data_IF_939052321854
#
_entry.id   IF_939052321854
#
_cell.length_a   1.000
_cell.length_b   1.000
_cell.length_c   1.000
_cell.angle_alpha   90.00
_cell.angle_beta   90.00
_cell.angle_gamma   90.00
#
_symmetry.space_group_name_H-M   'P 1'
#
loop_
_entity.id
_entity.type
_entity.pdbx_description
1 polymer ?
#
# COMPACT_ATOMS: atom_id res chain seq x y z
N UNK A 1 -21.03 4.70 -27.76
CA UNK A 1 -21.81 4.54 -26.65
C UNK A 1 -20.59 4.24 -25.53
N UNK A 2 -19.90 5.56 -24.68
CA UNK A 2 -19.14 5.11 -23.70
C UNK A 2 -20.22 4.56 -22.58
N UNK A 3 -19.71 3.54 -21.77
CA UNK A 3 -20.00 3.01 -20.90
C UNK A 3 -19.69 3.61 -19.57
N UNK A 4 -20.38 4.88 -18.89
CA UNK A 4 -20.13 5.19 -17.73
C UNK A 4 -20.12 3.90 -16.66
N UNK A 5 -19.23 3.99 -15.87
CA UNK A 5 -18.89 3.05 -14.87
C UNK A 5 -18.81 3.55 -13.27
N UNK A 6 -19.66 3.27 -12.98
CA UNK A 6 -19.92 4.12 -11.40
C UNK A 6 -19.25 3.13 -10.80
N UNK A 7 -18.50 3.91 -9.59
CA UNK A 7 -17.85 3.55 -8.00
C UNK A 7 -18.49 4.43 -7.11
N UNK A 8 -18.22 3.36 -6.33
CA UNK A 8 -18.61 4.41 -4.82
C UNK A 8 -17.88 5.03 -4.54
N UNK A 9 -16.60 4.78 -4.83
CA UNK A 9 -14.64 5.48 -4.37
C UNK A 9 -14.35 5.59 -6.00
N UNK A 10 -13.38 6.49 -6.00
CA UNK A 10 -12.00 6.21 -6.28
C UNK A 10 -11.08 6.61 -5.96
N UNK A 11 -9.89 6.20 -5.45
CA UNK A 11 -9.35 6.52 -4.88
C UNK A 11 -7.80 6.78 -6.25
N UNK A 12 -6.99 7.67 -6.38
CA UNK A 12 -6.09 8.29 -7.46
C UNK A 12 -5.02 8.71 -6.36
N UNK A 13 -4.23 7.50 -7.31
CA UNK A 13 -2.59 6.99 -6.77
C UNK A 13 -2.34 5.75 -5.97
N UNK A 14 -1.98 5.21 -6.47
CA UNK A 14 -1.62 3.80 -6.18
C UNK A 14 -0.58 3.35 -4.71
N UNK A 15 -0.33 4.36 -4.23
CA UNK A 15 0.69 4.87 -3.30
C UNK A 15 0.30 4.04 -2.10
N UNK A 16 1.17 3.82 -0.89
CA UNK A 16 0.70 2.88 -0.16
C UNK A 16 -0.27 3.38 0.78
N UNK A 17 -0.36 4.82 1.20
CA UNK A 17 -1.51 5.29 1.33
C UNK A 17 -3.21 5.05 0.72
N UNK A 18 -3.16 4.96 -0.80
CA UNK A 18 -4.15 4.70 -1.59
C UNK A 18 -4.19 3.37 -1.64
N UNK A 19 -3.14 2.06 -1.64
CA UNK A 19 -3.48 1.01 -2.07
C UNK A 19 -4.58 0.33 -0.45
N UNK A 20 -3.82 0.83 1.06
CA UNK A 20 -4.20 0.67 1.52
C UNK A 20 -5.52 0.75 2.04
N UNK A 21 -6.14 2.23 1.88
CA UNK A 21 -7.38 3.26 1.97
C UNK A 21 -8.20 2.00 0.65
N UNK A 22 -8.17 2.20 -0.16
CA UNK A 22 -8.47 0.87 -1.32
C UNK A 22 -8.97 -0.24 -1.17
N UNK A 23 -8.36 -1.31 -0.17
CA UNK A 23 -8.42 -2.43 0.45
C UNK A 23 -9.24 -1.94 1.45
N UNK A 24 -9.11 -1.11 2.22
CA UNK A 24 -10.29 -0.77 3.63
C UNK A 24 -11.84 -1.05 3.21
N UNK A 25 -11.61 0.22 1.91
CA UNK A 25 -12.85 0.67 1.82
C UNK A 25 -13.88 -0.42 0.85
N UNK A 26 -12.89 -1.43 -0.32
CA UNK A 26 -13.56 -2.18 -0.39
C UNK A 26 -13.74 -3.46 0.28
N UNK A 27 -13.43 -3.66 1.47
CA UNK A 27 -13.72 -4.74 2.91
C UNK A 27 -14.74 -4.36 3.09
N UNK A 28 -14.96 -3.12 3.22
CA UNK A 28 -16.63 -2.66 3.41
C UNK A 28 -17.57 -2.20 2.90
N UNK A 29 -17.40 -2.66 1.94
CA UNK A 29 -18.29 -3.60 0.90
C UNK A 29 -18.40 -2.34 -0.50
N UNK A 30 -17.48 -1.30 -0.09
CA UNK A 30 -17.72 -0.32 -1.11
C UNK A 30 -17.33 -1.11 -2.75
N UNK A 31 -17.98 0.11 -3.86
CA UNK A 31 -16.95 -0.44 -5.47
C UNK A 31 -16.38 0.56 -5.54
N UNK A 32 -14.86 0.09 -5.77
CA UNK A 32 -13.88 0.68 -5.44
C UNK A 32 -13.07 0.62 -6.86
N UNK A 33 -12.58 2.02 -7.52
CA UNK A 33 -11.50 1.72 -8.43
C UNK A 33 -10.19 2.28 -7.47
N UNK A 34 -9.15 2.00 -8.53
CA UNK A 34 -7.97 3.07 -7.82
C UNK A 34 -7.25 3.38 -9.34
N UNK A 35 -7.06 4.18 -9.54
CA UNK A 35 -6.02 5.25 -10.58
C UNK A 35 -4.97 5.56 -10.26
N UNK A 36 -3.63 4.46 -10.92
CA UNK A 36 -2.64 4.97 -10.77
C UNK A 36 -1.74 4.90 -12.17
N UNK A 37 -0.68 5.99 -12.37
CA UNK A 37 -0.36 6.12 -13.15
C UNK A 37 0.99 5.47 -13.55
N UNK A 38 1.57 4.68 -12.25
CA UNK A 38 2.43 3.30 -12.58
C UNK A 38 1.87 2.31 -13.18
N UNK A 39 2.94 1.36 -12.83
CA UNK A 39 2.67 0.05 -13.28
C UNK A 39 2.03 -0.81 -12.09
N UNK A 40 2.17 -0.75 -10.54
CA UNK A 40 1.60 -1.47 -9.69
C UNK A 40 1.86 -0.39 -8.75
N UNK A 41 0.43 -1.49 -7.75
CA UNK A 41 0.90 -0.46 -5.80
C UNK A 41 1.85 -0.40 -5.49
N UNK A 42 1.81 0.26 -4.21
CA UNK A 42 2.74 0.43 -3.22
C UNK A 42 3.26 1.88 -3.19
N UNK A 43 3.94 2.63 -4.69
CA UNK A 43 4.15 3.79 -4.43
C UNK A 43 6.06 3.53 -4.43
N UNK A 44 6.46 4.43 -3.51
CA UNK A 44 7.80 3.99 -3.19
C UNK A 44 8.44 3.13 -2.32
N UNK A 45 7.79 2.36 -1.65
CA UNK A 45 7.94 1.41 -1.01
C UNK A 45 8.14 0.58 -1.77
N UNK A 46 7.33 0.12 -3.13
CA UNK A 46 7.35 -0.85 -3.90
C UNK A 46 8.32 -0.67 -5.26
N UNK A 47 8.31 0.55 -5.46
CA UNK A 47 8.95 0.91 -6.85
C UNK A 47 10.56 1.73 -6.72
N UNK A 48 10.82 2.30 -5.66
CA UNK A 48 11.66 3.57 -5.82
C UNK A 48 13.35 2.38 -5.60
N UNK A 49 13.41 1.11 -5.26
CA UNK A 49 14.51 0.06 -4.60
C UNK A 49 14.34 -0.11 -3.25
N UNK A 50 14.02 0.99 -2.15
CA UNK A 50 13.74 0.70 -1.09
C UNK A 50 13.36 -0.88 -0.95
N UNK A 51 14.12 -1.20 0.14
CA UNK A 51 13.74 -2.51 0.65
C UNK A 51 14.17 -3.00 2.45
N UNK A 52 13.96 -1.72 2.80
CA UNK A 52 13.48 -1.56 4.16
C UNK A 52 13.06 -0.04 4.78
N UNK A 53 12.40 -0.28 5.69
CA UNK A 53 11.77 0.09 6.43
C UNK A 53 11.95 0.86 7.65
N UNK A 54 12.35 2.06 7.98
CA UNK A 54 12.62 2.75 9.25
C UNK A 54 11.23 2.97 10.28
N UNK A 55 11.66 2.77 11.42
CA UNK A 55 10.83 2.94 12.61
C UNK A 55 9.78 2.02 12.40
N UNK A 56 10.24 0.56 11.92
CA UNK A 56 8.89 -0.46 12.20
C UNK A 56 8.46 -0.82 13.46
N UNK A 57 9.34 -0.49 13.97
CA UNK A 57 8.60 -0.98 15.61
C UNK A 57 9.77 0.00 16.51
N UNK A 58 8.86 -0.20 17.93
CA UNK A 58 9.87 -0.01 19.01
C UNK A 58 10.21 -0.39 20.46
N UNK A 59 10.87 -1.26 20.92
CA UNK A 59 11.50 -1.60 21.61
C UNK A 59 10.99 -3.10 21.24
N UNK A 60 11.15 -3.64 20.18
CA UNK A 60 10.67 -5.30 19.81
C UNK A 60 9.22 -5.13 19.57
N UNK A 61 8.45 -4.01 19.86
CA UNK A 61 6.82 -4.29 19.37
C UNK A 61 6.70 -3.63 18.23
N UNK A 62 5.97 -4.19 17.42
CA UNK A 62 5.60 -3.44 15.78
C UNK A 62 5.00 -2.44 16.53
N UNK A 63 5.27 -1.37 15.50
CA UNK A 63 4.07 -0.05 15.79
C UNK A 63 3.02 0.13 14.05
N UNK A 64 2.88 -1.03 13.44
CA UNK A 64 1.98 -0.95 12.32
C UNK A 64 0.63 -1.41 13.27
N UNK A 65 -0.92 -1.16 12.15
CA UNK A 65 -2.13 -1.96 12.59
C UNK A 65 -3.25 -1.95 11.56
N UNK A 66 -3.60 -2.56 11.58
CA UNK A 66 -5.03 -2.99 10.34
C UNK A 66 -4.07 -3.71 9.11
N UNK A 67 -4.34 -3.11 7.86
CA UNK A 67 -4.38 -3.67 7.03
C UNK A 67 -2.17 -3.20 6.77
N UNK A 68 -1.76 -2.64 7.49
CA UNK A 68 -0.21 -2.26 6.90
C UNK A 68 0.19 -3.88 7.85
N UNK A 69 -0.16 -3.52 8.64
CA UNK A 69 0.01 -5.31 9.85
C UNK A 69 -0.03 -6.03 9.06
N UNK A 70 -1.19 -6.51 8.13
CA UNK A 70 -1.57 -7.57 7.54
C UNK A 70 -0.48 -7.96 6.27
N UNK A 71 -0.45 -6.69 5.48
CA UNK A 71 0.90 -6.66 5.29
C UNK A 71 2.17 -7.25 4.93
N UNK A 72 2.69 -6.63 6.43
CA UNK A 72 4.12 -7.02 6.63
C UNK A 72 3.89 -8.49 7.36
N UNK A 73 2.80 -8.98 7.97
CA UNK A 73 2.39 -10.24 8.48
C UNK A 73 2.45 -11.16 7.21
N UNK A 74 2.05 -10.97 6.47
CA UNK A 74 1.78 -11.85 5.46
C UNK A 74 3.79 -12.21 4.84
N UNK A 75 4.27 -11.06 4.44
CA UNK A 75 5.67 -11.08 3.87
C UNK A 75 6.20 -11.93 4.72
N UNK A 76 6.51 -11.38 6.40
CA UNK A 76 7.11 -12.69 7.03
C UNK A 76 7.15 -13.81 7.11
N UNK A 77 5.87 -14.51 7.26
CA UNK A 77 5.12 -15.65 7.07
C UNK A 77 5.29 -16.26 5.77
N UNK A 78 5.57 -15.56 4.42
CA UNK A 78 6.11 -15.83 3.36
C UNK A 78 7.52 -16.06 3.32
N UNK A 79 8.51 -15.53 4.34
CA UNK A 79 9.98 -15.25 4.45
C UNK A 79 10.52 -14.26 3.49
N UNK A 80 9.82 -13.38 2.57
CA UNK A 80 9.71 -12.25 2.46
C UNK A 80 10.11 -10.75 2.71
N UNK A 81 9.83 -10.90 4.19
CA UNK A 81 10.40 -9.88 5.21
C UNK A 81 11.24 -10.63 6.48
N UNK A 82 11.93 -9.50 7.18
CA UNK A 82 12.51 -9.98 8.46
C UNK A 82 12.07 -8.31 9.13
N UNK A 83 12.00 -8.81 10.64
CA UNK A 83 12.52 -7.46 11.74
C UNK A 83 13.82 -7.79 11.48
N UNK A 84 14.44 -6.66 12.41
CA UNK A 84 15.76 -6.18 11.94
C UNK A 84 15.38 -5.36 13.45
N UNK A 85 16.03 -5.99 14.67
CA UNK A 85 15.58 -4.76 15.83
C UNK A 85 17.06 -4.14 16.78
N UNK A 86 16.55 -3.38 17.38
CA UNK A 86 17.68 -2.14 18.14
C UNK A 86 18.92 -1.80 16.48
N UNK A 87 18.77 -1.53 15.32
CA UNK A 87 19.64 -1.42 15.05
C UNK A 87 19.92 0.89 14.86
N UNK A 88 21.06 0.68 14.92
CA UNK A 88 21.59 2.24 15.26
C UNK A 88 21.17 3.16 14.27
N UNK A 89 20.51 3.98 14.67
CA UNK A 89 19.77 5.10 13.31
C UNK A 89 21.49 5.67 12.50
N UNK A 90 21.67 6.23 11.21
CA UNK A 90 22.48 6.69 10.74
C UNK A 90 23.14 8.33 10.80
N UNK A 91 22.00 9.00 11.62
CA UNK A 91 22.14 10.41 11.93
C UNK A 91 22.80 10.24 13.24
N UNK A 92 22.09 9.34 14.03
CA UNK A 92 22.53 9.37 15.79
C UNK A 92 22.53 7.47 16.20
N UNK A 93 23.63 7.32 16.12
CA UNK A 93 24.01 6.04 16.85
C UNK A 93 23.71 5.73 18.03
N UNK A 94 23.38 6.64 18.92
CA UNK A 94 22.83 6.48 20.18
C UNK A 94 21.47 6.17 20.50
N UNK A 95 20.61 6.53 19.14
CA UNK A 95 19.13 6.41 19.08
C UNK A 95 19.57 5.01 18.22
N UNK A 96 18.29 3.86 18.72
CA UNK A 96 18.29 2.37 18.08
C UNK A 96 16.93 2.51 17.59
N UNK A 97 16.27 1.60 16.63
CA UNK A 97 15.15 1.57 15.77
C UNK A 97 15.00 0.56 15.89
N UNK A 98 13.73 0.11 15.45
CA UNK A 98 13.22 -1.19 14.43
C UNK A 98 13.57 -1.05 13.30
N UNK A 99 13.69 -1.66 12.28
CA UNK A 99 13.26 -1.93 11.02
C UNK A 99 12.92 -2.82 10.56
N UNK A 100 12.15 -3.12 9.27
CA UNK A 100 11.51 -4.18 8.56
C UNK A 100 12.14 -4.25 7.12
N UNK A 101 13.04 -5.23 7.24
CA UNK A 101 13.48 -5.37 5.34
C UNK A 101 12.30 -6.21 5.11
N UNK A 102 12.58 -6.37 3.53
CA UNK A 102 11.34 -6.47 2.75
C UNK A 102 12.21 -6.58 1.15
N UNK A 103 11.46 -8.15 0.64
CA UNK A 103 11.53 -8.08 -0.75
C UNK A 103 10.32 -6.88 -1.59
N UNK A 104 10.56 -6.01 -1.88
CA UNK A 104 9.72 -5.32 -2.79
C UNK A 104 9.24 -6.23 -3.99
N UNK A 105 9.42 -6.53 -4.49
CA UNK A 105 8.61 -6.99 -5.79
C UNK A 105 7.24 -8.15 -5.42
N UNK A 106 7.65 -9.01 -4.00
CA UNK A 106 6.33 -9.31 -3.17
C UNK A 106 5.93 -8.66 -2.73
N UNK A 107 6.07 -7.30 -2.30
CA UNK A 107 5.06 -6.49 -1.58
C UNK A 107 4.02 -5.98 -2.73
N UNK A 108 4.64 -5.83 -4.19
CA UNK A 108 3.84 -6.00 -5.49
C UNK A 108 2.72 -6.47 -5.24
N UNK A 109 3.36 -7.69 -5.88
CA UNK A 109 2.68 -8.82 -5.65
C UNK A 109 1.35 -9.13 -4.78
N UNK A 110 1.63 -8.90 -3.18
CA UNK A 110 0.48 -9.10 -2.46
C UNK A 110 -0.30 -7.81 -2.26
N UNK A 111 -0.02 -6.66 -2.89
CA UNK A 111 -0.56 -5.84 -2.81
C UNK A 111 -1.65 -5.79 -4.05
N UNK A 112 -1.26 -6.20 -5.06
CA UNK A 112 -2.19 -6.63 -6.00
C UNK A 112 -3.35 -7.32 -5.94
N UNK A 113 -2.88 -8.54 -5.30
CA UNK A 113 -3.54 -10.13 -5.04
C UNK A 113 -4.85 -9.23 -4.02
N UNK A 114 -4.27 -8.74 -2.67
CA UNK A 114 -4.90 -8.17 -1.76
C UNK A 114 -6.06 -7.07 -2.85
N UNK A 115 -5.73 -6.70 -3.22
CA UNK A 115 -6.77 -5.46 -4.15
C UNK A 115 -7.70 -6.33 -5.31
N UNK A 116 -7.34 -7.14 -5.78
CA UNK A 116 -7.98 -8.49 -6.85
C UNK A 116 -9.03 -9.25 -5.51
N UNK A 117 -8.45 -9.49 -4.45
CA UNK A 117 -9.10 -10.60 -3.91
C UNK A 117 -10.43 -9.16 -3.24
N UNK A 118 -10.46 -8.04 -2.52
CA UNK A 118 -11.08 -7.29 -2.65
C UNK A 118 -12.33 -6.83 -3.73
N UNK A 119 -11.94 -7.34 -4.76
CA UNK A 119 -12.75 -7.02 -6.30
C UNK A 119 -12.49 -5.40 -6.60
N UNK A 120 -11.23 -4.44 -6.35
CA UNK A 120 -11.01 -3.73 -6.25
C UNK A 120 -10.89 -3.70 -8.10
N UNK A 121 -11.06 -2.31 -9.08
CA UNK A 121 -10.91 -2.24 -10.60
C UNK A 121 -9.34 -1.29 -10.69
N UNK A 122 -8.17 -1.82 -11.04
CA UNK A 122 -7.29 -1.92 -10.95
C UNK A 122 -7.04 -0.76 -12.46
N UNK A 123 -7.04 0.50 -12.21
CA UNK A 123 -6.50 0.97 -13.53
C UNK A 123 -4.88 1.57 -13.46
N UNK A 124 -3.97 0.73 -14.02
CA UNK A 124 -2.84 0.95 -14.07
C UNK A 124 -2.40 2.16 -15.34
N UNK A 125 -1.33 2.80 -15.55
CA UNK A 125 -1.08 3.34 -16.84
C UNK A 125 -2.12 4.62 -17.20
N UNK A 126 -2.68 4.98 -15.81
CA UNK A 126 -4.04 6.08 -16.08
C UNK A 126 -3.81 7.22 -14.95
N UNK A 127 -4.12 7.94 -15.52
CA UNK A 127 -3.48 9.46 -14.94
C UNK A 127 -5.44 10.17 -14.95
N UNK A 128 -5.01 11.06 -13.96
CA UNK A 128 -6.50 12.01 -13.71
C UNK A 128 -6.69 13.42 -14.17
N UNK A 129 -6.83 13.58 -14.78
CA UNK A 129 -7.24 14.67 -16.15
C UNK A 129 -7.64 15.57 -15.45
N UNK A 130 -8.67 15.71 -14.87
CA UNK A 130 -10.07 16.31 -14.25
C UNK A 130 -10.73 15.55 -13.01
N UNK A 131 -11.60 16.29 -12.19
CA UNK A 131 -12.56 16.08 -11.62
C UNK A 131 -13.66 17.57 -11.58
N UNK A 132 -14.60 17.24 -11.30
CA UNK A 132 -16.15 17.97 -11.83
C UNK A 132 -17.24 17.70 -10.75
N UNK A 133 -17.76 18.46 -10.24
CA UNK A 133 -19.13 17.87 -9.27
C UNK A 133 -19.44 17.86 -9.81
N UNK A 134 -20.65 17.03 -9.83
CA UNK A 134 -21.97 16.79 -9.96
C UNK A 134 -23.26 17.18 -9.91
N UNK A 135 -24.15 18.38 -10.52
CA UNK A 135 -24.92 18.44 -9.95
C UNK A 135 -25.88 17.19 -9.68
N UNK A 136 -26.76 17.31 -8.17
CA UNK A 136 -27.40 16.45 -7.44
C UNK A 136 -28.57 16.83 -8.20
N UNK A 137 -29.40 16.03 -8.74
CA UNK A 137 -30.98 15.58 -9.35
C UNK A 137 -31.63 15.44 -8.03
#
# INVERSE_FOLDING_TARGET
>A
MQQETQFDLIVVGGGTAGAFSAIAAAREGLKVAVVERGTCLGGLAASSGLTEMNAAGFQGAPLYRGIEREVFDRLIWGGHAAYHFAVPMSSNKEVKIDRLRYDPERLKLLLEQLAVEAGITLLYETELTAAREGEEE
#
